data_IF_661540277673
#
_entry.id   IF_661540277673
#
_cell.length_a   1.000
_cell.length_b   1.000
_cell.length_c   1.000
_cell.angle_alpha   90.00
_cell.angle_beta   90.00
_cell.angle_gamma   90.00
#
_symmetry.space_group_name_H-M   'P 1'
#
loop_
_entity.id
_entity.type
_entity.pdbx_description
1 polymer ?
#
# COMPACT_ATOMS: atom_id res chain seq x y z
N UNK A 1 -29.62 -10.33 -33.21
CA UNK A 1 -29.67 -11.73 -32.04
C UNK A 1 -29.28 -10.53 -30.84
N UNK A 2 -29.26 -9.91 -30.12
CA UNK A 2 -28.96 -9.01 -29.20
C UNK A 2 -28.22 -9.79 -28.13
N UNK A 3 -27.18 -9.76 -27.84
CA UNK A 3 -26.53 -10.52 -26.32
C UNK A 3 -25.75 -9.14 -25.76
N UNK A 4 -26.32 -8.73 -24.30
CA UNK A 4 -26.11 -8.50 -23.30
C UNK A 4 -24.84 -8.90 -22.64
N UNK A 5 -23.58 -8.35 -23.05
CA UNK A 5 -22.77 -8.19 -22.10
C UNK A 5 -22.70 -7.15 -21.46
N UNK A 6 -23.17 -7.35 -20.24
CA UNK A 6 -23.21 -6.28 -18.96
C UNK A 6 -22.16 -6.33 -18.22
N UNK A 7 -21.61 -4.97 -18.15
CA UNK A 7 -20.42 -4.04 -17.29
C UNK A 7 -19.02 -5.20 -17.52
N UNK A 8 -18.09 -5.28 -18.60
CA UNK A 8 -17.01 -4.33 -18.30
C UNK A 8 -16.50 -3.10 -17.29
N UNK A 9 -16.57 -3.41 -16.27
CA UNK A 9 -15.48 -2.30 -15.48
C UNK A 9 -14.23 -2.74 -15.35
N UNK A 10 -13.76 -2.33 -16.49
CA UNK A 10 -12.44 -2.25 -16.98
C UNK A 10 -11.92 -0.58 -16.01
N UNK A 11 -11.26 -0.56 -14.63
CA UNK A 11 -10.87 0.36 -14.34
C UNK A 11 -9.30 -0.49 -12.94
N UNK A 12 -8.84 -0.56 -13.68
CA UNK A 12 -7.14 -0.89 -13.46
C UNK A 12 -6.51 0.54 -13.00
N UNK A 13 -6.09 0.35 -11.71
CA UNK A 13 -5.45 1.63 -11.01
C UNK A 13 -5.46 1.80 -9.68
N UNK A 14 -4.88 2.91 -8.64
CA UNK A 14 -4.81 2.54 -7.50
C UNK A 14 -3.79 2.64 -6.57
N UNK A 15 -3.28 2.93 -5.52
CA UNK A 15 -3.58 4.46 -5.20
C UNK A 15 -2.53 5.06 -4.32
N UNK A 16 -1.60 6.03 -3.94
CA UNK A 16 -0.82 6.92 -3.76
C UNK A 16 -1.64 7.69 -2.48
N UNK A 17 -1.02 8.01 -1.25
CA UNK A 17 -1.65 8.87 -0.75
C UNK A 17 -1.72 10.37 -1.66
N UNK A 18 -2.62 11.07 -1.80
CA UNK A 18 -2.66 12.20 -1.91
C UNK A 18 -2.31 13.61 -1.17
N UNK A 19 -1.15 13.79 -1.75
CA UNK A 19 -0.65 15.56 -0.87
C UNK A 19 -1.84 16.23 -0.57
N UNK A 20 -1.85 17.26 0.86
CA UNK A 20 -2.99 18.04 0.68
C UNK A 20 -2.82 19.38 -0.06
N UNK A 21 -4.01 20.12 0.13
CA UNK A 21 -4.05 21.29 -0.19
C UNK A 21 -3.15 22.52 0.32
N UNK A 22 -2.82 23.13 -0.43
CA UNK A 22 -2.37 24.59 -0.16
C UNK A 22 -3.64 25.68 0.41
N UNK A 23 -3.26 26.81 0.29
CA UNK A 23 -4.58 28.31 0.52
C UNK A 23 -4.66 28.07 -1.05
N UNK A 24 -3.75 27.83 -1.79
CA UNK A 24 -4.37 28.38 -3.07
C UNK A 24 -5.27 27.16 -3.90
N UNK A 25 -5.41 26.11 -3.79
CA UNK A 25 -5.75 24.90 -3.88
C UNK A 25 -5.04 23.80 -4.95
N UNK A 26 -3.61 23.87 -4.54
CA UNK A 26 -3.25 23.78 -5.52
C UNK A 26 -3.07 21.85 -4.59
N UNK A 27 -2.98 20.59 -5.06
CA UNK A 27 -2.76 19.50 -4.67
C UNK A 27 -1.76 18.79 -5.42
N UNK A 28 -0.84 17.98 -4.79
CA UNK A 28 -0.11 17.38 -5.67
C UNK A 28 -0.44 16.00 -5.37
N UNK A 29 -1.28 14.99 -5.87
CA UNK A 29 -1.73 13.47 -5.82
C UNK A 29 -0.73 12.31 -6.79
N UNK A 30 -0.13 11.71 -5.94
CA UNK A 30 0.16 10.18 -6.81
C UNK A 30 -0.81 8.98 -7.07
N UNK A 31 -1.46 9.45 -8.15
CA UNK A 31 -2.19 8.10 -8.89
C UNK A 31 -3.20 7.50 -8.25
N UNK A 32 -4.45 7.30 -9.24
CA UNK A 32 -5.33 6.65 -8.51
C UNK A 32 -7.04 7.07 -8.60
N UNK A 33 -8.00 7.14 -9.19
CA UNK A 33 -9.02 7.92 -9.65
C UNK A 33 -10.03 8.47 -8.20
N UNK A 34 -10.11 9.56 -8.93
CA UNK A 34 -10.50 10.58 -8.12
C UNK A 34 -9.95 10.76 -7.15
N UNK A 35 -8.77 12.21 -7.65
CA UNK A 35 -8.23 13.36 -7.00
C UNK A 35 -9.88 14.10 -6.52
N UNK A 36 -10.57 13.87 -5.63
CA UNK A 36 -11.21 14.76 -4.79
C UNK A 36 -10.43 15.86 -4.85
N UNK A 37 -10.93 17.54 -4.73
CA UNK A 37 -10.77 18.83 -4.09
C UNK A 37 -10.55 18.11 -2.58
N UNK A 38 -9.29 18.02 -1.92
CA UNK A 38 -9.00 18.63 -0.77
C UNK A 38 -7.38 17.36 -0.15
N UNK A 39 -6.86 16.67 -1.34
CA UNK A 39 -6.38 15.90 -0.94
C UNK A 39 -5.89 14.93 -0.13
N UNK A 40 -7.25 14.28 -0.27
CA UNK A 40 -7.69 12.81 0.58
C UNK A 40 -6.56 11.36 0.48
N UNK A 41 -6.41 10.96 1.17
CA UNK A 41 -5.59 9.62 1.14
C UNK A 41 -5.85 8.48 0.15
N UNK A 42 -5.24 7.87 -0.01
CA UNK A 42 -5.49 6.54 -1.69
C UNK A 42 -6.52 5.84 -0.95
N UNK A 43 -7.05 5.02 -1.89
CA UNK A 43 -8.59 4.10 -1.82
C UNK A 43 -8.01 2.93 -1.73
N UNK A 44 -8.90 1.89 -0.78
CA UNK A 44 -8.76 0.65 -0.35
C UNK A 44 -9.53 -0.39 -1.27
N UNK A 45 -9.03 -1.54 -1.71
CA UNK A 45 -9.69 -2.49 -2.35
C UNK A 45 -9.68 -3.67 -1.83
N UNK A 46 -10.28 -4.26 -2.14
CA UNK A 46 -10.66 -5.94 -1.72
C UNK A 46 -11.18 -7.32 -2.83
N UNK A 47 -10.86 -8.57 -2.68
CA UNK A 47 -11.53 -9.17 -3.47
C UNK A 47 -12.10 -10.79 -2.72
N UNK A 48 -12.00 -10.09 -1.37
CA UNK A 48 -12.13 -11.52 -0.22
C UNK A 48 -13.49 -11.52 0.14
N UNK A 49 -13.76 -11.96 1.51
CA UNK A 49 -14.77 -12.13 1.76
C UNK A 49 -14.44 -11.86 3.03
N UNK A 50 -15.97 -11.37 3.82
CA UNK A 50 -15.75 -10.78 5.58
C UNK A 50 -14.64 -9.54 5.36
N UNK A 51 -15.23 -8.94 4.84
CA UNK A 51 -14.05 -7.30 4.84
C UNK A 51 -14.37 -6.61 5.77
N UNK A 52 -13.00 -5.71 6.33
CA UNK A 52 -13.59 -4.94 7.11
C UNK A 52 -12.33 -3.96 6.48
N UNK A 53 -12.90 -2.49 7.23
CA UNK A 53 -11.76 -1.41 6.80
C UNK A 53 -12.17 -0.12 7.04
N UNK A 54 -10.73 0.28 7.20
CA UNK A 54 -10.58 1.71 8.18
C UNK A 54 -9.79 2.60 7.65
N UNK A 55 -10.31 3.86 7.21
CA UNK A 55 -9.30 4.97 6.48
C UNK A 55 -9.10 5.02 8.14
N UNK A 56 -7.65 6.44 7.14
CA UNK A 56 -7.12 6.82 8.47
C UNK A 56 -6.45 6.25 9.88
N UNK A 57 -6.50 4.75 9.85
CA UNK A 57 -6.27 4.15 10.68
C UNK A 57 -4.91 3.53 11.33
N UNK A 58 -3.80 3.64 10.27
CA UNK A 58 -2.54 3.72 10.32
C UNK A 58 -1.77 4.09 10.44
N UNK A 59 -0.46 4.45 11.85
CA UNK A 59 0.47 6.00 11.68
C UNK A 59 1.78 5.15 11.32
N UNK A 60 1.89 4.22 11.07
CA UNK A 60 3.02 3.74 10.64
C UNK A 60 3.47 3.11 8.84
N UNK A 61 4.60 2.82 8.79
CA UNK A 61 5.41 1.61 7.03
C UNK A 61 4.04 1.08 7.29
N UNK A 62 3.91 0.59 6.04
CA UNK A 62 3.08 -0.30 5.23
C UNK A 62 3.23 -1.67 6.27
N UNK A 63 2.25 -2.90 6.19
CA UNK A 63 2.49 -3.89 6.82
C UNK A 63 1.63 -5.06 5.68
N UNK A 64 1.46 -6.14 6.16
CA UNK A 64 1.05 -7.26 5.30
C UNK A 64 0.91 -7.96 6.36
N UNK A 65 -0.19 -8.64 7.54
CA UNK A 65 -0.31 -9.69 8.14
C UNK A 65 -1.32 -11.11 7.41
N UNK A 66 -1.02 -12.13 7.30
CA UNK A 66 -1.52 -13.21 7.16
C UNK A 66 -1.61 -14.63 8.32
N UNK A 67 -2.70 -14.15 8.48
CA UNK A 67 -2.92 -15.25 9.66
C UNK A 67 -3.40 -16.71 9.03
N UNK A 68 -3.27 -17.78 8.99
CA UNK A 68 -3.38 -18.97 9.12
C UNK A 68 -4.96 -19.27 10.16
N UNK A 69 -5.94 -19.08 10.17
CA UNK A 69 -6.83 -19.81 10.51
C UNK A 69 -6.84 -21.09 11.99
N UNK A 70 -5.61 -21.54 11.56
CA UNK A 70 -5.21 -22.53 12.28
C UNK A 70 -3.61 -22.31 12.63
N UNK A 71 -3.67 -21.85 12.99
CA UNK A 71 -2.27 -21.36 13.90
C UNK A 71 -0.71 -20.69 13.22
N UNK A 72 -0.58 -20.20 12.32
CA UNK A 72 0.46 -19.44 11.69
C UNK A 72 -0.43 -18.14 11.13
N UNK A 73 0.59 -17.20 12.32
CA UNK A 73 0.63 -15.55 11.92
C UNK A 73 1.68 -14.95 11.00
N UNK A 74 1.91 -14.58 9.59
CA UNK A 74 3.38 -14.26 9.22
C UNK A 74 2.71 -12.75 8.95
N UNK A 75 3.77 -11.97 9.71
CA UNK A 75 4.02 -10.37 9.62
C UNK A 75 5.15 -10.16 8.56
N UNK A 76 4.89 -8.71 7.90
CA UNK A 76 5.43 -8.62 6.46
C UNK A 76 5.67 -7.20 6.80
N UNK A 77 6.72 -6.71 6.54
CA UNK A 77 7.16 -5.24 6.49
C UNK A 77 7.71 -4.58 5.38
N UNK A 78 7.80 -3.14 6.13
CA UNK A 78 8.71 -2.74 4.27
C UNK A 78 10.29 -3.41 4.75
N UNK A 79 11.10 -3.89 5.39
CA UNK A 79 12.26 -4.70 6.19
C UNK A 79 13.33 -3.25 6.10
N UNK A 80 12.40 -2.17 7.04
CA UNK A 80 13.42 -1.21 6.96
C UNK A 80 13.86 -0.21 5.96
N UNK A 81 12.62 -0.38 4.71
CA UNK A 81 13.32 0.42 3.68
C UNK A 81 12.44 1.91 3.93
N UNK A 82 13.17 2.83 3.38
CA UNK A 82 12.59 4.27 3.35
C UNK A 82 12.52 4.69 1.85
N UNK A 83 11.74 5.89 1.13
CA UNK A 83 11.80 6.32 0.44
C UNK A 83 11.07 5.65 -0.79
N UNK A 84 11.10 5.80 -2.45
CA UNK A 84 10.50 5.14 -3.70
C UNK A 84 10.52 3.53 -3.75
N UNK A 85 11.44 3.48 -3.34
CA UNK A 85 12.33 2.06 -3.85
C UNK A 85 12.03 1.05 -2.63
N UNK A 86 11.59 0.13 -3.26
CA UNK A 86 11.32 -1.22 -2.37
C UNK A 86 12.97 -2.01 -1.66
N UNK A 87 12.36 -2.73 -0.90
CA UNK A 87 13.31 -3.66 0.14
C UNK A 87 14.62 -3.70 -0.86
N UNK A 88 15.55 -4.22 -0.15
CA UNK A 88 16.56 -5.35 -1.18
C UNK A 88 17.08 -6.70 -0.14
N UNK A 89 16.75 -8.02 -0.60
CA UNK A 89 16.69 -9.25 0.63
C UNK A 89 17.45 -9.08 1.43
N UNK A 90 18.92 -8.47 1.04
CA UNK A 90 19.56 -8.59 2.55
C UNK A 90 18.91 -7.27 3.71
N UNK A 91 18.00 -6.55 3.17
CA UNK A 91 16.98 -6.04 4.51
C UNK A 91 16.15 -6.73 5.01
N UNK A 92 15.42 -7.75 4.19
CA UNK A 92 14.53 -8.29 4.28
C UNK A 92 15.27 -9.80 5.07
N UNK A 93 16.35 -10.11 4.75
CA UNK A 93 16.65 -11.22 5.32
C UNK A 93 17.50 -11.08 6.81
N UNK A 94 17.94 -9.79 7.14
CA UNK A 94 18.25 -9.19 8.42
C UNK A 94 17.13 -8.75 9.04
N UNK A 95 15.72 -8.87 8.90
CA UNK A 95 14.42 -8.34 9.68
C UNK A 95 13.60 -9.48 10.03
N UNK A 96 13.35 -9.90 8.93
CA UNK A 96 12.51 -11.14 8.70
C UNK A 96 12.75 -12.55 8.84
N UNK A 97 14.28 -12.42 8.84
CA UNK A 97 14.65 -13.84 8.94
C UNK A 97 15.31 -14.18 7.46
N UNK A 98 16.50 -14.97 6.82
CA UNK A 98 16.69 -15.24 5.46
C UNK A 98 15.86 -16.64 5.06
N UNK A 99 15.39 -16.31 3.97
CA UNK A 99 14.60 -17.55 3.42
C UNK A 99 12.83 -17.33 3.82
N UNK A 100 12.48 -16.21 4.41
CA UNK A 100 10.95 -16.25 4.83
C UNK A 100 10.29 -15.21 3.73
N UNK A 101 10.83 -14.56 2.92
CA UNK A 101 10.75 -13.76 1.87
C UNK A 101 11.57 -14.03 1.16
N UNK A 102 11.19 -14.17 -0.46
CA UNK A 102 12.55 -13.48 -1.63
C UNK A 102 11.76 -12.24 -2.37
N UNK A 103 12.74 -11.22 -1.87
CA UNK A 103 13.19 -10.43 -2.72
C UNK A 103 12.97 -10.14 -3.99
N UNK A 104 12.65 -9.31 -5.05
CA UNK A 104 13.28 -8.92 -6.67
C UNK A 104 12.45 -7.78 -6.91
N UNK A 105 13.36 -6.92 -7.22
CA UNK A 105 13.02 -5.44 -7.65
C UNK A 105 12.00 -4.89 -6.85
N UNK A 106 12.43 -4.97 -5.54
CA UNK A 106 11.63 -4.12 -4.41
C UNK A 106 10.05 -4.82 -3.88
N UNK A 107 9.89 -5.75 -4.68
CA UNK A 107 8.41 -6.58 -4.17
C UNK A 107 9.58 -7.81 -3.19
N UNK A 108 8.19 -8.00 -2.13
CA UNK A 108 8.56 -9.26 -1.51
C UNK A 108 7.47 -10.59 -1.52
N UNK A 109 8.42 -11.53 -1.97
CA UNK A 109 7.35 -12.67 -2.58
C UNK A 109 7.09 -14.20 -1.09
N UNK A 110 6.21 -14.39 -0.88
CA UNK A 110 5.56 -15.27 0.25
C UNK A 110 5.09 -16.50 -0.88
N UNK A 111 5.19 -17.55 -0.13
CA UNK A 111 4.62 -18.94 -0.45
C UNK A 111 3.92 -19.84 0.47
N UNK A 112 2.50 -19.40 -0.36
CA UNK A 112 1.81 -20.67 1.03
C UNK A 112 1.97 -21.68 1.35
N UNK A 113 2.00 -22.25 2.62
CA UNK A 113 2.97 -23.38 2.86
C UNK A 113 1.75 -24.40 2.91
N UNK A 114 0.39 -24.56 3.62
CA UNK A 114 -0.89 -25.61 3.29
C UNK A 114 -1.79 -24.82 2.77
N UNK A 115 -3.03 -25.77 2.20
CA UNK A 115 -4.27 -25.50 2.02
C UNK A 115 -4.77 -24.95 3.21
N UNK A 116 -5.74 -23.65 3.13
CA UNK A 116 -6.53 -23.11 4.25
C UNK A 116 -7.11 -21.82 3.94
N UNK A 117 -8.05 -21.17 4.61
CA UNK A 117 -8.33 -20.16 4.54
C UNK A 117 -7.93 -19.28 5.40
N UNK A 118 -7.16 -18.11 4.84
CA UNK A 118 -6.40 -16.70 5.17
C UNK A 118 -6.89 -15.95 5.41
N UNK A 119 -7.04 -15.07 6.52
CA UNK A 119 -6.97 -13.97 6.95
C UNK A 119 -5.63 -12.62 6.59
N UNK A 120 -6.06 -12.07 5.36
CA UNK A 120 -4.92 -11.48 5.00
C UNK A 120 -5.58 -9.76 5.34
N UNK A 121 -4.52 -8.96 6.17
CA UNK A 121 -4.73 -7.26 6.90
C UNK A 121 -3.88 -6.85 5.85
N UNK A 122 -3.91 -5.23 5.72
CA UNK A 122 -2.88 -5.13 4.75
C UNK A 122 -3.07 -3.23 5.57
N UNK A 123 -1.87 -2.73 5.93
CA UNK A 123 -1.53 -1.11 6.36
C UNK A 123 -1.04 -0.69 5.15
N UNK A 124 -2.12 0.61 4.71
CA UNK A 124 -1.13 1.83 4.14
C UNK A 124 -0.23 2.12 5.00
N UNK A 125 0.94 3.02 4.34
CA UNK A 125 2.07 4.00 5.12
C UNK A 125 1.53 5.22 5.80
N UNK A 126 1.19 5.90 6.49
CA UNK A 126 1.03 7.32 6.88
C UNK A 126 1.97 8.01 5.75
N UNK A 127 1.59 9.30 5.73
CA UNK A 127 2.03 10.27 4.68
C UNK A 127 3.45 11.12 6.05
N UNK A 128 3.86 11.74 5.42
CA UNK A 128 5.32 12.61 6.36
C UNK A 128 4.58 13.94 6.68
N UNK A 129 4.90 14.20 8.14
CA UNK A 129 4.33 15.23 8.59
C UNK A 129 5.39 16.40 8.36
N UNK A 130 4.50 17.57 8.47
CA UNK A 130 5.29 19.08 8.42
C UNK A 130 5.18 19.75 9.40
N UNK A 131 6.17 20.40 9.76
CA UNK A 131 6.48 21.71 10.83
C UNK A 131 5.78 20.62 12.48
N UNK A 132 4.89 21.13 13.20
CA UNK A 132 3.69 20.52 13.94
C UNK A 132 2.49 20.07 13.28
N UNK A 133 2.58 19.84 12.00
CA UNK A 133 1.33 19.16 11.12
C UNK A 133 1.83 17.47 11.06
N UNK A 134 0.53 16.75 11.28
CA UNK A 134 0.37 15.53 10.45
C UNK A 134 0.52 15.04 9.51
N UNK A 135 0.95 14.39 9.16
CA UNK A 135 0.53 13.36 7.63
C UNK A 135 -0.87 12.44 8.48
N UNK A 136 -1.80 12.23 7.49
CA UNK A 136 -2.81 11.15 6.98
C UNK A 136 -2.45 10.05 7.61
N UNK A 137 -2.96 9.20 8.42
CA UNK A 137 -2.89 7.67 8.29
C UNK A 137 -3.14 6.68 7.49
N UNK A 138 -2.58 6.00 6.53
CA UNK A 138 -2.91 4.58 5.96
C UNK A 138 -4.44 4.19 6.40
N UNK A 139 -4.79 3.51 5.39
CA UNK A 139 -5.94 2.51 5.20
C UNK A 139 -5.77 1.24 6.17
N UNK A 140 -6.23 0.56 6.77
CA UNK A 140 -6.30 -0.69 7.20
C UNK A 140 -7.39 -1.55 6.89
N UNK A 141 -7.17 -2.60 5.57
CA UNK A 141 -8.21 -3.36 5.10
C UNK A 141 -7.78 -5.02 5.60
N UNK A 142 -9.13 -5.64 5.82
CA UNK A 142 -8.41 -7.03 5.73
C UNK A 142 -10.05 -8.15 5.08
N UNK A 143 -9.39 -9.17 5.15
CA UNK A 143 -10.27 -9.99 4.51
C UNK A 143 -10.11 -11.56 4.09
N UNK A 144 -10.63 -12.57 4.15
CA UNK A 144 -10.38 -13.96 4.31
C UNK A 144 -10.58 -14.29 2.37
N UNK A 145 -9.00 -15.23 2.49
CA UNK A 145 -9.45 -15.85 1.13
C UNK A 145 -8.84 -17.60 1.35
N UNK A 146 -9.41 -17.66 -0.10
CA UNK A 146 -9.00 -19.55 0.46
C UNK A 146 -7.43 -19.94 -0.29
N UNK A 147 -6.50 -20.34 -0.19
CA UNK A 147 -5.20 -20.61 -0.48
C UNK A 147 -5.00 -21.87 -0.71
N UNK A 148 -3.84 -21.97 -1.78
CA UNK A 148 -4.01 -23.37 -1.75
C UNK A 148 -1.81 -23.34 -1.52
N UNK A 149 -1.34 -24.48 -0.90
CA UNK A 149 -0.33 -24.78 -0.64
C UNK A 149 0.14 -24.67 -2.18
N UNK A 150 1.44 -23.92 -2.12
CA UNK A 150 2.23 -23.53 -3.26
C UNK A 150 1.82 -22.14 -4.09
N UNK A 151 0.70 -21.80 -3.96
CA UNK A 151 0.36 -20.39 -3.98
C UNK A 151 1.47 -19.49 -4.10
N UNK A 152 1.72 -18.51 -5.04
CA UNK A 152 2.44 -17.57 -4.62
C UNK A 152 1.60 -15.78 -4.51
N UNK A 153 2.31 -15.43 -3.14
CA UNK A 153 1.55 -13.56 -2.85
C UNK A 153 3.14 -13.10 -3.57
N UNK A 154 2.47 -12.23 -4.13
CA UNK A 154 3.58 -11.37 -4.24
C UNK A 154 3.00 -9.93 -3.59
N UNK A 155 3.71 -8.80 -2.77
CA UNK A 155 3.87 -8.31 -1.69
C UNK A 155 4.60 -6.79 -2.52
N UNK A 156 3.74 -5.83 -2.86
CA UNK A 156 4.41 -4.30 -2.36
C UNK A 156 3.73 -3.58 -0.94
N UNK A 157 4.83 -3.48 -0.22
CA UNK A 157 4.39 -2.64 0.85
C UNK A 157 5.05 -1.37 1.25
N UNK A 158 3.58 -0.55 1.54
CA UNK A 158 4.03 1.19 1.32
C UNK A 158 4.76 2.04 2.41
N UNK A 159 5.68 2.47 1.89
CA UNK A 159 6.52 3.25 3.05
C UNK A 159 5.78 4.57 3.34
N UNK A 160 6.49 4.98 4.72
CA UNK A 160 6.03 6.35 5.35
C UNK A 160 6.31 7.55 4.55
N UNK A 161 5.78 8.39 4.29
CA UNK A 161 5.97 9.66 3.58
C UNK A 161 7.32 10.22 4.15
N UNK A 162 8.18 11.04 3.72
CA UNK A 162 8.85 11.59 4.16
C UNK A 162 8.94 13.07 5.42
N UNK A 163 9.05 13.16 6.82
CA UNK A 163 8.95 13.76 7.46
C UNK A 163 9.74 15.61 6.66
N UNK A 164 9.22 16.54 6.88
CA UNK A 164 10.12 17.76 6.85
C UNK A 164 10.10 18.96 7.81
N UNK A 165 10.55 19.97 8.29
CA UNK A 165 10.91 20.84 9.12
C UNK A 165 9.88 21.96 8.33
N UNK A 166 9.61 23.00 9.37
CA UNK A 166 9.72 24.01 8.72
C UNK A 166 10.34 25.24 8.22
N UNK A 167 10.84 25.48 7.14
CA UNK A 167 12.31 26.05 6.75
C UNK A 167 11.55 27.09 5.04
N UNK A 168 11.97 27.63 5.12
CA UNK A 168 12.17 28.87 3.68
C UNK A 168 13.16 29.08 2.95
N UNK A 169 13.92 27.85 2.33
CA UNK A 169 14.98 28.07 1.10
C UNK A 169 14.18 28.67 -0.37
N UNK A 170 14.06 29.76 -0.41
CA UNK A 170 13.41 30.69 -1.57
C UNK A 170 14.09 29.53 -2.74
N UNK A 171 13.31 28.50 -3.36
CA UNK A 171 13.56 27.96 -4.67
C UNK A 171 12.91 26.69 -4.44
N UNK A 172 12.75 26.16 -3.39
CA UNK A 172 12.15 24.67 -3.05
C UNK A 172 10.67 24.61 -3.13
N UNK A 173 9.94 23.90 -3.68
CA UNK A 173 8.58 23.64 -3.88
C UNK A 173 8.30 22.73 -2.66
N UNK A 174 6.97 23.24 -2.03
CA UNK A 174 6.35 22.17 -0.95
C UNK A 174 5.81 21.05 -1.61
N UNK A 175 7.24 19.81 -1.56
CA UNK A 175 6.09 18.63 -2.09
C UNK A 175 5.81 18.11 -0.69
N UNK A 176 4.37 17.68 -1.21
CA UNK A 176 3.38 16.64 0.49
C UNK A 176 3.99 15.80 0.32
N UNK A 177 4.28 14.76 1.10
CA UNK A 177 4.77 13.48 0.81
C UNK A 177 3.80 12.43 0.98
N UNK A 178 3.00 12.30 0.67
CA UNK A 178 1.69 11.08 0.87
C UNK A 178 2.50 9.66 1.55
N UNK A 179 2.18 8.66 2.12
CA UNK A 179 2.15 7.19 2.50
C UNK A 179 2.22 6.45 1.29
N UNK A 180 3.19 5.23 0.83
CA UNK A 180 2.67 4.51 -0.18
C UNK A 180 1.89 3.79 0.50
N UNK A 181 0.90 3.28 -0.47
CA UNK A 181 0.03 1.55 -0.52
C UNK A 181 0.75 0.92 -0.20
N UNK A 182 -0.44 0.00 0.09
CA UNK A 182 0.05 -1.62 0.23
C UNK A 182 -0.62 -2.57 -0.35
N UNK A 183 -0.21 -3.95 -0.87
CA UNK A 183 -0.28 -4.20 -2.23
C UNK A 183 -0.37 -5.76 -1.88
N UNK A 184 -1.22 -6.44 -1.45
CA UNK A 184 -0.95 -8.20 -1.30
C UNK A 184 -2.29 -8.96 -3.10
N UNK A 185 -0.92 -9.58 -3.80
CA UNK A 185 -1.60 -10.13 -5.10
C UNK A 185 -1.26 -11.31 -5.33
N UNK A 186 -2.09 -12.45 -6.20
CA UNK A 186 -1.93 -13.76 -6.00
C UNK A 186 -1.33 -13.67 -7.40
N UNK A 187 -0.33 -14.45 -7.61
CA UNK A 187 0.27 -14.96 -8.91
C UNK A 187 -0.36 -16.28 -9.51
N UNK A 188 -0.59 -15.68 -10.90
CA UNK A 188 -1.49 -16.63 -12.31
C UNK A 188 -2.17 -16.18 -13.18
N UNK A 189 -3.01 -15.37 -12.76
CA UNK A 189 -3.92 -14.53 -13.41
C UNK A 189 -4.22 -13.22 -12.93
N UNK A 190 -4.75 -12.55 -14.17
CA UNK A 190 -4.63 -11.09 -13.90
C UNK A 190 -3.66 -10.16 -15.10
N UNK A 191 -3.35 -8.90 -14.29
CA UNK A 191 -2.54 -7.77 -15.03
C UNK A 191 -0.93 -8.03 -14.94
N UNK A 192 -0.59 -8.10 -16.19
CA UNK A 192 0.92 -8.17 -16.10
C UNK A 192 2.03 -7.37 -15.36
N UNK A 193 2.21 -7.72 -14.38
CA UNK A 193 3.55 -7.22 -13.32
C UNK A 193 5.24 -7.15 -13.82
N UNK A 194 5.09 -5.81 -14.43
CA UNK A 194 6.73 -6.20 -15.56
C UNK A 194 7.89 -6.40 -14.49
N UNK A 195 7.93 -5.62 -13.68
CA UNK A 195 9.14 -5.71 -12.58
C UNK A 195 9.51 -7.54 -12.16
N UNK A 196 8.58 -8.10 -12.10
CA UNK A 196 8.49 -9.69 -11.87
C UNK A 196 8.42 -10.40 -13.09
N UNK A 197 7.74 -9.67 -14.11
CA UNK A 197 7.74 -10.95 -15.85
C UNK A 197 6.77 -11.74 -15.24
N UNK A 198 5.81 -11.91 -14.34
CA UNK A 198 4.36 -12.85 -13.71
C UNK A 198 3.11 -11.98 -14.07
N UNK A 199 2.02 -12.85 -13.86
CA UNK A 199 0.95 -12.38 -13.90
C UNK A 199 -0.11 -12.07 -12.20
N UNK A 200 -0.30 -10.96 -12.19
CA UNK A 200 -1.20 -11.25 -10.72
C UNK A 200 -2.29 -10.63 -10.63
N UNK A 201 -2.90 -11.30 -10.29
CA UNK A 201 -4.73 -10.66 -9.80
C UNK A 201 -4.20 -10.07 -8.03
N UNK A 202 -4.98 -8.93 -8.18
CA UNK A 202 -4.79 -8.18 -6.84
C UNK A 202 -5.79 -8.97 -5.53
N UNK A 203 -5.28 -8.52 -4.75
CA UNK A 203 -6.63 -9.83 -3.57
C UNK A 203 -6.35 -8.07 -2.60
N UNK A 204 -6.06 -8.28 -1.56
CA UNK A 204 -6.24 -6.82 -0.65
C UNK A 204 -4.98 -5.39 -1.39
N UNK A 205 -5.81 -4.44 -0.66
CA UNK A 205 -5.28 -3.18 -0.95
C UNK A 205 -5.31 -2.07 0.27
N UNK A 206 -4.25 -1.55 1.00
CA UNK A 206 -4.29 -0.58 1.57
C UNK A 206 -3.90 0.37 1.19
N UNK A 207 -4.49 1.32 0.85
CA UNK A 207 -4.44 3.08 0.89
C UNK A 207 -3.66 4.02 1.46
N UNK A 208 -2.34 4.49 1.06
CA UNK A 208 -1.40 5.52 1.88
C UNK A 208 -2.10 6.29 2.20
N UNK A 209 -1.91 7.67 3.49
CA UNK A 209 -2.49 8.42 3.99
C UNK A 209 -1.60 9.28 3.51
N UNK A 210 -2.24 10.53 3.29
CA UNK A 210 -2.07 12.01 2.89
C UNK A 210 -0.93 12.87 3.76
N UNK A 211 0.12 13.78 2.97
CA UNK A 211 0.82 14.15 3.82
C UNK A 211 0.31 15.36 4.30
N UNK A 212 1.08 16.18 5.46
CA UNK A 212 0.75 17.28 6.13
C UNK A 212 0.01 18.31 5.23
N UNK A 213 -0.38 19.25 6.01
CA UNK A 213 -0.31 20.78 5.23
C UNK A 213 0.88 21.75 5.52
N UNK A 214 0.80 22.74 5.22
CA UNK A 214 1.71 23.82 5.52
C UNK A 214 1.41 24.83 6.25
N UNK A 215 0.16 24.45 6.70
CA UNK A 215 -0.72 25.76 7.57
C UNK A 215 0.35 25.22 9.25
N UNK A 216 0.47 23.89 8.87
CA UNK A 216 1.14 23.75 10.90
C UNK A 216 2.48 24.37 10.48
N UNK A 217 3.33 25.26 9.83
CA UNK A 217 4.31 26.14 9.66
C UNK A 217 4.10 27.56 10.26
N UNK A 218 2.93 27.98 10.85
CA UNK A 218 2.14 29.36 11.06
C UNK A 218 1.84 29.11 12.54
#
# INVERSE_FOLDING_TARGET
MDIHRGRSCSTSGGFGGGGSTDTWGHSGGAGGYSGGNNGRGGGSFSAGSNFSGAADAHDGPGMVVIDELLEVVSDFTTCGQLGRYGPSQGQCDGIDGAGVVTVQSGYQRWIVHSDGDYRITVAGARGGDIGNGRGGGGAIVAADFSLNAGDGLVMAIGQTGADRTCGYNAGEEYEFVGGGGTFVTLVGSGDWLTPLSVSVQPLVIGGGGAGANEDSCQ
#
